data_IF_903280617161
#
_entry.id   IF_903280617161
#
_cell.length_a   1.000
_cell.length_b   1.000
_cell.length_c   1.000
_cell.angle_alpha   90.00
_cell.angle_beta   90.00
_cell.angle_gamma   90.00
#
_symmetry.space_group_name_H-M   'P 1'
#
loop_
_entity.id
_entity.type
_entity.pdbx_description
1 polymer ?
#
# COMPACT_ATOMS: atom_id res chain seq x y z
N UNK A 1 29.25 -48.57 -1.43
CA UNK A 1 28.98 -48.13 -2.98
C UNK A 1 27.29 -49.03 -3.19
N UNK A 2 26.27 -48.28 -3.37
CA UNK A 2 26.18 -46.69 -3.27
C UNK A 2 24.19 -46.81 -2.96
N UNK A 3 24.52 -45.24 -2.05
CA UNK A 3 23.06 -45.04 -1.24
C UNK A 3 22.54 -44.13 -2.24
N UNK A 4 21.73 -44.76 -3.43
CA UNK A 4 21.57 -43.58 -4.00
C UNK A 4 19.92 -43.36 -4.70
N UNK A 5 18.82 -44.22 -3.50
CA UNK A 5 17.34 -43.60 -3.90
C UNK A 5 17.18 -43.31 -2.53
N UNK A 6 17.61 -42.31 -2.56
CA UNK A 6 16.73 -40.86 -1.75
C UNK A 6 16.38 -39.44 -2.14
N UNK A 7 17.42 -39.39 -3.31
CA UNK A 7 16.88 -38.11 -3.68
C UNK A 7 15.91 -38.09 -5.15
N UNK A 8 14.86 -38.47 -4.76
CA UNK A 8 13.63 -38.23 -5.35
C UNK A 8 12.11 -37.30 -4.79
N UNK A 9 12.78 -36.49 -3.57
CA UNK A 9 11.92 -35.86 -2.75
C UNK A 9 12.18 -34.52 -2.56
N UNK A 10 13.38 -34.05 -3.46
CA UNK A 10 13.84 -32.29 -3.23
C UNK A 10 13.24 -31.54 -4.37
N UNK A 11 12.32 -31.63 -5.07
CA UNK A 11 11.61 -30.25 -5.60
C UNK A 11 10.57 -30.12 -4.86
N UNK A 12 10.56 -30.57 -3.63
CA UNK A 12 10.38 -28.13 -3.61
C UNK A 12 10.00 -27.71 -4.70
N UNK A 13 8.55 -28.14 -5.27
CA UNK A 13 7.55 -26.88 -5.77
C UNK A 13 7.65 -26.18 -4.94
N UNK A 14 8.33 -25.07 -3.98
CA UNK A 14 7.59 -24.30 -3.43
C UNK A 14 6.93 -23.44 -4.85
N UNK A 15 5.75 -23.82 -4.79
CA UNK A 15 4.89 -22.65 -5.31
C UNK A 15 4.93 -21.82 -4.84
N UNK A 16 5.92 -20.50 -4.99
CA UNK A 16 5.83 -19.38 -4.65
C UNK A 16 4.19 -18.99 -4.42
N UNK A 17 3.72 -19.10 -3.33
CA UNK A 17 2.08 -18.32 -2.80
C UNK A 17 2.61 -17.03 -2.89
N UNK A 18 2.39 -16.66 -4.62
CA UNK A 18 1.79 -15.16 -5.04
C UNK A 18 0.85 -15.47 -4.75
N UNK A 19 0.86 -14.51 -3.55
CA UNK A 19 -0.70 -14.07 -2.78
C UNK A 19 -1.28 -13.76 -3.61
N UNK A 20 -2.54 -14.39 -3.52
CA UNK A 20 -4.00 -14.31 -4.80
C UNK A 20 -3.81 -12.34 -4.70
N UNK A 21 -3.45 -11.52 -5.23
CA UNK A 21 -4.02 -9.93 -5.45
C UNK A 21 -5.86 -10.49 -5.49
N UNK A 22 -6.25 -10.42 -4.25
CA UNK A 22 -7.82 -10.33 -3.93
C UNK A 22 -8.71 -9.03 -4.06
N UNK A 23 -7.91 -8.31 -3.00
CA UNK A 23 -8.61 -7.11 -3.46
C UNK A 23 -8.56 -6.04 -4.79
N UNK A 24 -7.29 -6.45 -5.40
CA UNK A 24 -7.60 -5.40 -6.89
C UNK A 24 -7.35 -6.71 -7.77
N UNK A 25 -7.96 -6.71 -9.31
CA UNK A 25 -6.87 -7.52 -10.21
C UNK A 25 -6.43 -7.09 -10.52
N UNK A 26 -6.06 -5.76 -10.60
CA UNK A 26 -4.75 -5.14 -11.62
C UNK A 26 -3.58 -5.57 -9.92
N UNK A 27 -2.23 -6.14 -10.48
CA UNK A 27 -1.06 -6.25 -10.67
C UNK A 27 -0.04 -4.91 -10.17
N UNK A 28 0.35 -4.21 -9.79
CA UNK A 28 0.85 -3.36 -9.45
C UNK A 28 2.50 -3.72 -8.65
N UNK A 29 3.35 -3.75 -9.16
CA UNK A 29 4.76 -4.13 -8.66
C UNK A 29 5.17 -3.76 -7.35
N UNK A 30 5.41 -4.78 -6.41
CA UNK A 30 5.84 -4.21 -5.01
C UNK A 30 4.58 -3.49 -4.21
N UNK A 31 3.51 -4.49 -4.96
CA UNK A 31 2.21 -4.02 -4.11
C UNK A 31 1.11 -4.50 -3.61
N UNK A 32 1.30 -5.57 -2.34
CA UNK A 32 0.28 -6.64 -2.45
C UNK A 32 -1.21 -6.09 -1.65
N UNK A 33 -1.87 -7.11 -0.91
CA UNK A 33 -2.78 -7.14 -0.84
C UNK A 33 -2.89 -7.17 1.00
N UNK A 34 -1.96 -7.22 1.59
CA UNK A 34 -1.51 -7.02 3.01
C UNK A 34 -1.12 -5.60 3.42
N UNK A 35 -0.44 -5.19 2.03
CA UNK A 35 -0.74 -3.49 2.26
C UNK A 35 -1.37 -2.15 1.89
N UNK A 36 -2.30 -3.18 1.02
CA UNK A 36 -3.81 -2.50 0.64
C UNK A 36 -4.40 -2.27 1.81
N UNK A 37 -4.98 -3.80 2.30
CA UNK A 37 -5.68 -3.83 3.65
C UNK A 37 -4.80 -2.71 4.84
N UNK A 38 -3.27 -2.95 4.91
CA UNK A 38 -2.81 -2.35 6.09
C UNK A 38 -3.66 -0.33 5.83
N UNK A 39 -3.32 0.15 4.77
CA UNK A 39 -3.82 1.12 4.32
C UNK A 39 -4.72 1.58 4.44
N UNK A 40 -5.85 0.68 3.73
CA UNK A 40 -7.69 0.94 4.18
C UNK A 40 -7.53 0.92 5.48
N UNK A 41 -7.00 -0.08 6.20
CA UNK A 41 -7.62 -0.17 7.86
C UNK A 41 -7.02 1.25 8.69
N UNK A 42 -5.86 1.61 8.23
CA UNK A 42 -5.01 2.97 8.72
C UNK A 42 -6.10 4.40 8.69
N UNK A 43 -6.53 4.23 7.03
CA UNK A 43 -7.11 5.53 6.84
C UNK A 43 -8.62 5.42 7.61
N UNK A 44 -9.22 4.14 7.93
CA UNK A 44 -10.49 4.13 8.66
C UNK A 44 -10.05 4.14 10.45
N UNK A 45 -9.45 3.85 10.68
CA UNK A 45 -8.75 4.12 12.11
C UNK A 45 -8.61 5.22 12.63
N UNK A 46 -8.12 6.19 11.44
CA UNK A 46 -7.70 7.26 11.34
C UNK A 46 -9.23 8.61 11.70
N UNK A 47 -9.80 7.90 10.34
CA UNK A 47 -11.22 8.69 11.00
C UNK A 47 -12.08 7.95 11.80
N UNK A 48 -12.04 6.95 12.39
CA UNK A 48 -13.08 6.57 13.80
C UNK A 48 -12.50 7.30 14.90
N UNK A 49 -10.71 7.45 15.34
CA UNK A 49 -10.61 8.35 16.00
C UNK A 49 -10.84 9.40 16.36
N UNK A 50 -11.02 10.11 15.09
CA UNK A 50 -11.42 11.80 15.06
C UNK A 50 -12.65 11.71 15.14
N UNK A 51 -13.77 10.77 14.66
CA UNK A 51 -14.88 10.96 14.98
C UNK A 51 -15.24 10.57 16.02
N UNK A 52 -14.45 10.26 17.16
CA UNK A 52 -14.14 9.62 18.71
C UNK A 52 -13.77 10.93 19.24
N UNK A 53 -13.57 11.95 18.33
CA UNK A 53 -12.55 13.03 19.12
C UNK A 53 -11.44 12.87 20.12
N UNK A 54 -10.89 11.75 19.26
CA UNK A 54 -9.74 11.03 20.04
C UNK A 54 -8.73 12.05 19.70
N UNK A 55 -8.38 12.20 18.70
CA UNK A 55 -7.31 12.84 18.45
C UNK A 55 -7.04 13.93 18.50
N UNK A 56 -5.63 14.32 19.08
CA UNK A 56 -5.04 15.56 19.56
C UNK A 56 -4.48 16.38 18.53
N UNK A 57 -4.95 18.15 18.76
CA UNK A 57 -4.08 18.77 17.76
C UNK A 57 -3.18 19.78 18.77
N UNK A 58 -2.61 20.59 18.27
CA UNK A 58 -1.63 21.86 18.90
C UNK A 58 -2.15 22.24 19.91
N UNK A 59 -3.59 22.58 19.74
CA UNK A 59 -4.65 23.38 20.67
C UNK A 59 -5.84 22.66 21.18
N UNK A 60 -6.13 21.59 21.30
CA UNK A 60 -6.52 20.63 22.24
C UNK A 60 -7.20 19.10 21.14
N UNK A 61 -8.33 18.69 21.66
CA UNK A 61 -8.69 17.55 21.06
C UNK A 61 -9.11 18.41 19.44
N UNK A 62 -8.92 17.07 18.54
CA UNK A 62 -9.71 17.43 17.65
C UNK A 62 -11.65 17.59 17.54
N UNK A 63 -12.36 18.32 16.79
CA UNK A 63 -13.56 17.95 17.26
C UNK A 63 -14.35 16.80 16.90
N UNK A 64 -14.77 16.16 17.63
CA UNK A 64 -15.86 14.83 16.90
C UNK A 64 -16.84 15.16 16.03
N UNK A 65 -16.63 14.53 14.56
CA UNK A 65 -17.38 14.33 13.17
C UNK A 65 -18.64 13.08 13.16
N UNK A 66 -19.99 13.74 13.80
CA UNK A 66 -21.11 12.67 13.97
C UNK A 66 -21.74 12.01 12.95
N UNK A 67 -20.64 12.33 11.45
CA UNK A 67 -21.01 11.58 10.01
C UNK A 67 -20.13 11.50 9.49
N UNK A 68 -18.80 10.74 10.56
CA UNK A 68 -18.02 10.48 9.56
C UNK A 68 -17.81 8.64 8.54
N UNK A 69 -18.10 8.73 7.94
CA UNK A 69 -18.37 7.07 6.82
C UNK A 69 -17.08 6.71 7.30
N UNK A 70 -17.02 5.27 7.28
CA UNK A 70 -16.23 4.19 7.10
C UNK A 70 -15.95 4.07 5.58
N UNK A 71 -14.91 4.05 5.22
CA UNK A 71 -14.54 3.52 3.50
C UNK A 71 -15.24 2.14 3.62
N UNK A 72 -16.00 1.60 2.95
CA UNK A 72 -16.78 0.42 2.52
C UNK A 72 -15.54 -0.60 2.14
N UNK A 73 -14.88 0.16 1.06
CA UNK A 73 -13.70 -0.88 0.30
C UNK A 73 -12.52 -0.11 0.11
N UNK A 74 -11.73 -0.88 -0.35
CA UNK A 74 -10.73 -0.44 -1.53
C UNK A 74 -10.92 -0.13 -2.53
N UNK A 75 -10.20 0.66 -2.95
CA UNK A 75 -10.68 1.40 -4.44
C UNK A 75 -9.44 1.24 -5.34
N UNK A 76 -9.61 0.28 -6.31
CA UNK A 76 -8.55 0.03 -7.02
C UNK A 76 -8.54 0.69 -8.42
N UNK A 77 -9.45 1.58 -8.61
CA UNK A 77 -9.00 2.76 -9.37
C UNK A 77 -8.54 3.86 -9.18
N UNK A 78 -8.57 4.09 -7.61
CA UNK A 78 -8.04 4.97 -7.04
C UNK A 78 -6.50 4.89 -6.80
N UNK A 79 -6.07 3.41 -6.45
CA UNK A 79 -4.94 2.92 -6.72
C UNK A 79 -4.00 3.06 -7.80
N UNK A 80 -4.69 2.56 -9.09
CA UNK A 80 -4.37 3.07 -10.21
C UNK A 80 -3.77 4.12 -10.49
N UNK A 81 -4.83 5.45 -10.26
CA UNK A 81 -4.50 6.43 -10.42
C UNK A 81 -3.18 7.11 -9.45
N UNK A 82 -2.89 6.91 -8.20
CA UNK A 82 -2.10 7.16 -7.61
C UNK A 82 -0.76 6.66 -7.70
N UNK A 83 -0.26 5.54 -8.63
CA UNK A 83 0.66 5.11 -8.86
C UNK A 83 0.59 5.29 -10.50
N UNK A 84 0.13 5.59 -11.13
CA UNK A 84 -0.01 6.52 -12.53
C UNK A 84 0.40 7.96 -11.60
N UNK A 85 0.00 8.31 -11.19
CA UNK A 85 0.71 10.13 -10.41
C UNK A 85 1.89 9.81 -9.73
N UNK A 86 1.99 8.74 -8.91
CA UNK A 86 3.66 8.93 -8.44
C UNK A 86 4.83 8.77 -9.25
N UNK A 87 4.25 7.69 -10.56
CA UNK A 87 5.34 7.11 -11.81
C UNK A 87 5.73 8.98 -12.03
N UNK A 88 4.57 9.57 -12.62
CA UNK A 88 4.46 11.12 -13.05
C UNK A 88 5.51 11.71 -12.46
N UNK A 89 5.30 12.19 -11.22
CA UNK A 89 5.57 12.54 -9.92
C UNK A 89 7.56 12.23 -10.50
N UNK A 90 8.10 10.99 -10.18
CA UNK A 90 9.13 10.91 -10.60
C UNK A 90 9.85 11.10 -12.14
N UNK A 91 8.80 10.83 -12.69
CA UNK A 91 9.64 11.38 -14.14
C UNK A 91 9.69 13.07 -14.76
N UNK A 92 8.56 14.09 -14.05
CA UNK A 92 8.67 15.08 -14.57
C UNK A 92 8.56 15.95 -13.29
N UNK A 93 8.48 15.62 -12.18
CA UNK A 93 8.08 16.51 -10.93
C UNK A 93 7.01 17.45 -11.07
N UNK A 94 6.01 16.58 -11.47
CA UNK A 94 4.62 17.80 -11.51
C UNK A 94 3.63 16.04 -11.20
N UNK A 95 2.74 16.48 -10.66
CA UNK A 95 1.49 15.79 -10.40
C UNK A 95 0.35 15.98 -11.40
N UNK A 96 0.11 15.48 -12.15
CA UNK A 96 -1.63 15.44 -13.36
C UNK A 96 -2.58 15.50 -12.42
N UNK A 97 -3.56 16.80 -13.10
CA UNK A 97 -4.88 16.43 -12.13
C UNK A 97 -5.58 15.05 -12.56
N UNK A 98 -5.76 14.70 -11.26
CA UNK A 98 -6.69 13.24 -11.55
C UNK A 98 -8.27 13.25 -11.07
N UNK A 99 -8.58 12.15 -11.27
CA UNK A 99 -9.83 11.92 -10.88
C UNK A 99 -10.02 12.13 -9.22
N UNK A 100 -9.18 11.50 -8.70
CA UNK A 100 -9.30 11.78 -7.17
C UNK A 100 -8.19 12.78 -6.85
N UNK A 101 -9.01 13.30 -5.40
CA UNK A 101 -7.66 13.75 -5.07
C UNK A 101 -6.99 13.03 -4.13
N UNK A 102 -5.65 13.30 -3.90
CA UNK A 102 -4.44 12.91 -3.93
C UNK A 102 -3.58 13.57 -2.22
N UNK A 103 -3.73 12.07 -1.49
CA UNK A 103 -2.14 12.99 -0.32
C UNK A 103 -0.62 12.45 -1.21
N UNK A 104 0.20 12.90 -1.35
CA UNK A 104 1.55 12.83 -1.88
C UNK A 104 2.75 12.89 -0.65
N UNK A 105 3.64 12.03 -0.44
CA UNK A 105 4.42 11.94 0.57
C UNK A 105 6.08 11.29 -0.31
N UNK A 106 7.35 12.15 -0.20
CA UNK A 106 7.92 11.93 -1.18
C UNK A 106 9.33 11.48 -0.08
N UNK A 107 9.99 10.50 -0.05
CA UNK A 107 11.01 9.73 1.26
C UNK A 107 12.57 10.43 0.53
N UNK A 108 13.00 11.48 0.99
CA UNK A 108 14.30 11.82 0.47
C UNK A 108 15.51 10.93 1.01
N UNK A 109 16.20 9.67 -0.13
CA UNK A 109 16.67 8.50 0.03
C UNK A 109 17.90 9.33 0.76
N UNK A 110 17.99 8.41 2.29
CA UNK A 110 19.45 8.23 2.97
C UNK A 110 19.30 7.00 3.63
N UNK A 111 19.92 5.83 2.89
CA UNK A 111 19.76 4.49 3.73
C UNK A 111 19.07 3.55 3.77
N UNK A 112 19.16 2.58 3.37
CA UNK A 112 18.39 0.94 3.31
C UNK A 112 17.06 0.67 2.77
N UNK A 113 16.31 1.38 2.62
CA UNK A 113 15.08 1.05 1.41
C UNK A 113 15.56 1.04 0.05
N UNK A 114 16.43 1.92 -0.35
CA UNK A 114 16.69 1.70 -1.75
C UNK A 114 17.15 0.58 -2.23
N UNK A 115 17.92 0.27 -1.88
CA UNK A 115 19.11 -1.05 -2.35
C UNK A 115 17.69 -2.33 -2.86
N UNK A 116 16.83 -2.31 -2.35
CA UNK A 116 16.24 -3.74 -3.01
C UNK A 116 15.71 -3.02 -4.54
N UNK A 117 15.02 -1.82 -4.81
CA UNK A 117 14.48 -1.76 -6.00
C UNK A 117 14.61 -0.03 -6.64
N UNK A 118 15.38 -0.13 -7.96
CA UNK A 118 15.28 0.92 -8.38
C UNK A 118 13.45 1.73 -8.51
N UNK A 119 12.96 1.47 -8.12
CA UNK A 119 11.17 1.94 -8.05
C UNK A 119 11.03 2.49 -7.67
N UNK A 120 10.15 3.77 -7.70
CA UNK A 120 9.06 4.84 -6.85
C UNK A 120 8.16 3.88 -6.21
N UNK A 121 7.95 3.73 -5.21
CA UNK A 121 7.08 3.20 -4.43
C UNK A 121 6.18 4.34 -3.40
N UNK A 122 5.03 3.99 -3.65
CA UNK A 122 4.32 4.60 -2.73
C UNK A 122 3.64 4.48 -1.62
#
# INVERSE_FOLDING_TARGET
>A
MELHLVVLATILGITHVIGKNTVCENEIPGFDDDMRISIWNKHNDYRSALARGEVKMKNGSARQASKMRELERYNCSAEKSAYESARQLCESKTSPPGEYDQNVHVLDGSSDVMKVTNYCIF
#
